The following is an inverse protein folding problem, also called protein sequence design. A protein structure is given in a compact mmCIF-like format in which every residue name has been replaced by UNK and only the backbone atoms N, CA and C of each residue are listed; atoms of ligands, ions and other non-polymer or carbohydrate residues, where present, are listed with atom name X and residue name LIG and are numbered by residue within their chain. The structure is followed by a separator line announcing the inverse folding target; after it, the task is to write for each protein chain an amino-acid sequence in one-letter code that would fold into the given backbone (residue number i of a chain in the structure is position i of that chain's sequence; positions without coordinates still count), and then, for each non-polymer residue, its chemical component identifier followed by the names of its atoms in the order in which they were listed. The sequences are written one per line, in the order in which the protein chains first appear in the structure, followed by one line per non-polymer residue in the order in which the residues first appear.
data_IF_427053551098
#
_entry.id   IF_427053551098
#
_cell.length_a   1.000
_cell.length_b   1.000
_cell.length_c   1.000
_cell.angle_alpha   90.00
_cell.angle_beta   90.00
_cell.angle_gamma   90.00
#
_symmetry.space_group_name_H-M   'P 1'
#
loop_
_entity.id
_entity.type
_entity.pdbx_description
1 polymer ?
#
# COMPACT_ATOMS: atom_id res chain seq x y z
N UNK A 1 41.25 -3.19 16.61
CA UNK A 1 40.09 -3.80 16.71
C UNK A 1 39.06 -2.64 16.55
N UNK A 2 38.32 -1.99 15.91
CA UNK A 2 36.65 -2.22 16.04
C UNK A 2 36.78 -1.78 14.70
N UNK A 3 36.12 -1.92 13.64
CA UNK A 3 34.73 -1.72 12.54
C UNK A 3 33.92 -0.77 13.10
N UNK A 4 34.21 0.61 13.39
CA UNK A 4 33.34 1.87 13.25
C UNK A 4 31.84 1.07 12.18
N UNK A 5 30.83 0.41 12.49
CA UNK A 5 29.87 -0.04 12.06
C UNK A 5 29.58 1.92 11.97
N UNK A 6 29.42 2.44 10.50
CA UNK A 6 28.71 3.97 9.70
C UNK A 6 27.30 3.33 10.09
N UNK A 7 26.32 3.52 11.68
CA UNK A 7 24.81 3.88 11.25
C UNK A 7 24.55 4.93 10.26
N UNK A 8 24.19 4.32 8.89
CA UNK A 8 23.59 5.40 8.23
C UNK A 8 22.22 5.57 8.99
N UNK A 9 22.33 6.77 9.84
CA UNK A 9 21.02 7.87 10.03
C UNK A 9 20.09 8.35 8.93
N UNK A 10 18.88 7.56 9.00
CA UNK A 10 18.07 7.79 7.63
C UNK A 10 17.58 9.13 7.96
N UNK A 11 18.41 10.22 8.34
CA UNK A 11 17.77 11.94 8.12
C UNK A 11 16.13 12.03 7.02
N UNK A 12 15.45 12.33 8.33
CA UNK A 12 14.40 12.60 7.26
C UNK A 12 13.77 13.01 6.16
N UNK A 13 13.55 11.88 5.29
CA UNK A 13 12.91 12.01 4.12
C UNK A 13 11.79 12.95 3.79
N UNK A 14 11.41 13.32 4.93
CA UNK A 14 9.54 14.17 4.91
C UNK A 14 9.43 15.28 4.66
N UNK A 15 10.38 16.06 4.61
CA UNK A 15 10.56 17.81 4.76
C UNK A 15 9.68 18.48 3.65
N UNK A 16 9.81 17.28 2.18
CA UNK A 16 8.87 17.74 1.11
C UNK A 16 8.31 16.98 0.55
N UNK A 17 7.10 17.20 1.32
CA UNK A 17 6.20 16.54 0.83
C UNK A 17 5.04 17.55 0.07
N UNK A 18 5.22 17.45 -1.43
CA UNK A 18 4.45 18.19 -1.94
C UNK A 18 3.24 17.67 -2.76
N UNK A 19 2.14 18.34 -2.20
CA UNK A 19 0.69 17.34 -1.93
C UNK A 19 -0.03 18.42 -3.43
N UNK A 20 0.44 18.19 -4.48
CA UNK A 20 -0.31 18.94 -5.60
C UNK A 20 -2.10 18.45 -5.33
N UNK A 21 -3.00 20.20 -5.39
CA UNK A 21 -4.10 20.24 -5.63
C UNK A 21 -4.51 20.66 -6.24
N UNK A 22 -5.56 20.60 -7.31
CA UNK A 22 -6.51 21.42 -8.29
C UNK A 22 -7.30 21.90 -7.92
N UNK A 23 -7.02 23.30 -7.83
CA UNK A 23 -8.03 24.51 -7.05
C UNK A 23 -9.35 24.76 -8.37
N UNK A 24 -8.92 24.51 -9.41
CA UNK A 24 -9.99 25.02 -10.55
C UNK A 24 -10.05 24.11 -11.60
N UNK A 25 -11.03 24.21 -11.85
CA UNK A 25 -11.67 22.92 -13.24
C UNK A 25 -12.26 23.90 -14.62
N UNK A 26 -11.52 24.52 -15.24
CA UNK A 26 -11.90 25.88 -16.21
C UNK A 26 -12.07 26.54 -15.79
N UNK A 27 -12.93 27.49 -15.95
CA UNK A 27 -13.71 28.73 -15.31
C UNK A 27 -14.59 28.46 -14.00
N UNK A 28 -14.76 27.64 -13.31
CA UNK A 28 -14.68 27.51 -12.37
C UNK A 28 -13.99 27.06 -11.09
N UNK A 29 -13.96 27.66 -9.44
CA UNK A 29 -13.14 27.19 -8.43
C UNK A 29 -13.70 26.26 -8.21
N UNK A 30 -13.06 25.50 -7.57
CA UNK A 30 -13.51 24.24 -6.55
C UNK A 30 -13.85 24.88 -5.58
N UNK A 31 -14.80 24.52 -4.50
CA UNK A 31 -15.30 25.01 -3.03
C UNK A 31 -14.22 24.33 -2.27
N UNK A 32 -13.10 22.86 -3.02
CA UNK A 32 -12.67 22.82 -2.27
C UNK A 32 -11.31 21.96 -3.03
N UNK A 33 -10.02 22.29 -2.75
CA UNK A 33 -8.87 21.74 -3.95
C UNK A 33 -9.29 20.15 -3.80
N UNK A 34 -9.16 19.71 -4.59
CA UNK A 34 -9.00 18.09 -5.12
C UNK A 34 -7.28 17.72 -5.41
N UNK A 35 -7.28 16.61 -4.68
CA UNK A 35 -5.56 16.01 -4.23
C UNK A 35 -5.64 15.32 -5.32
N UNK A 36 -4.18 15.57 -6.30
CA UNK A 36 -4.14 14.22 -7.01
C UNK A 36 -3.96 13.11 -6.29
N UNK A 37 -3.61 12.78 -5.36
CA UNK A 37 -4.06 11.25 -4.49
C UNK A 37 -5.68 11.45 -4.06
N UNK A 38 -6.56 11.89 -4.04
CA UNK A 38 -7.53 11.92 -3.94
C UNK A 38 -8.26 10.73 -4.93
N UNK A 39 -8.03 11.64 -6.50
CA UNK A 39 -8.46 11.55 -7.57
C UNK A 39 -7.40 9.93 -7.99
N UNK A 40 -6.59 9.81 -7.18
CA UNK A 40 -5.77 8.15 -7.44
C UNK A 40 -6.70 7.20 -6.30
N UNK A 41 -7.19 7.91 -5.55
CA UNK A 41 -8.15 6.95 -4.34
C UNK A 41 -9.09 6.05 -5.06
N UNK A 42 -9.65 7.56 -5.71
CA UNK A 42 -11.15 7.27 -6.36
C UNK A 42 -11.18 6.07 -7.26
N UNK A 43 -10.47 6.19 -8.06
CA UNK A 43 -9.92 5.44 -8.91
C UNK A 43 -9.60 4.08 -8.86
N UNK A 44 -8.59 3.68 -7.23
CA UNK A 44 -8.45 2.52 -7.15
C UNK A 44 -9.90 1.78 -6.28
N UNK A 45 -10.81 2.68 -5.45
CA UNK A 45 -11.97 2.12 -4.98
C UNK A 45 -12.82 2.18 -5.42
N UNK A 46 -13.20 2.74 -7.16
CA UNK A 46 -14.46 2.51 -7.97
C UNK A 46 -14.85 0.89 -8.19
N UNK A 47 -13.69 0.25 -8.37
CA UNK A 47 -13.81 -1.09 -8.57
C UNK A 47 -14.94 -1.71 -7.54
N UNK A 48 -14.11 -1.71 -6.04
CA UNK A 48 -14.60 -2.50 -5.47
C UNK A 48 -15.83 -2.27 -4.84
N UNK A 49 -16.43 -0.60 -5.08
CA UNK A 49 -17.41 0.02 -4.66
C UNK A 49 -18.28 -0.09 -6.02
N UNK A 50 -18.02 -0.85 -6.74
CA UNK A 50 -18.83 -0.75 -8.28
C UNK A 50 -20.69 -1.64 -7.55
N UNK A 51 -20.04 -2.93 -6.84
CA UNK A 51 -21.68 -3.13 -6.47
C UNK A 51 -22.66 -2.21 -6.08
N UNK A 52 -22.11 -1.16 -4.99
CA UNK A 52 -22.49 -0.53 -4.50
C UNK A 52 -23.33 1.16 -5.33
N UNK A 53 -22.76 1.03 -6.37
CA UNK A 53 -23.51 1.57 -7.13
C UNK A 53 -24.58 1.24 -7.71
N UNK A 54 -24.32 -0.28 -8.40
CA UNK A 54 -25.93 -0.66 -8.84
C UNK A 54 -26.67 -0.65 -7.86
N UNK A 55 -26.40 -0.25 -6.66
CA UNK A 55 -28.00 -0.77 -5.32
C UNK A 55 -28.45 0.87 -4.98
N UNK A 56 -27.27 1.79 -5.57
CA UNK A 56 -27.86 3.38 -5.33
C UNK A 56 -28.24 3.69 -6.19
N UNK A 57 -27.59 3.72 -7.53
CA UNK A 57 -28.19 4.27 -8.77
C UNK A 57 -28.24 3.16 -9.93
N UNK A 58 -29.49 2.38 -9.70
CA UNK A 58 -29.55 0.96 -10.70
C UNK A 58 -29.80 1.85 -12.21
N UNK A 59 -30.05 2.92 -12.25
CA UNK A 59 -30.26 3.42 -13.78
C UNK A 59 -29.32 3.83 -14.60
N UNK A 60 -27.83 4.34 -13.56
CA UNK A 60 -26.76 4.47 -13.89
C UNK A 60 -25.51 3.93 -12.97
N UNK A 61 -25.21 2.85 -12.89
CA UNK A 61 -24.59 2.65 -12.06
C UNK A 61 -23.16 2.62 -11.69
N UNK A 62 -22.61 3.34 -12.86
CA UNK A 62 -21.48 3.97 -12.88
C UNK A 62 -21.20 5.01 -12.57
N UNK A 63 -22.46 6.30 -12.24
CA UNK A 63 -22.49 7.24 -11.46
C UNK A 63 -22.66 6.60 -10.26
N UNK A 64 -23.04 5.97 -9.63
CA UNK A 64 -23.58 5.69 -8.17
C UNK A 64 -21.65 5.66 -7.98
N UNK A 65 -21.42 4.50 -8.44
CA UNK A 65 -20.46 3.86 -7.86
C UNK A 65 -18.90 5.27 -8.19
N UNK A 66 -19.59 5.79 -8.47
CA UNK A 66 -17.87 7.42 -8.66
C UNK A 66 -18.55 8.05 -7.63
N UNK A 67 -19.99 8.74 -7.10
CA UNK A 67 -19.97 9.50 -6.36
C UNK A 67 -20.01 8.35 -5.02
N UNK A 68 -20.10 6.97 -4.44
CA UNK A 68 -19.46 6.06 -3.65
C UNK A 68 -18.11 6.11 -3.78
N UNK A 69 -17.41 6.06 -4.35
CA UNK A 69 -15.90 6.22 -4.53
C UNK A 69 -15.28 7.63 -3.61
N UNK A 70 -16.01 8.40 -4.80
CA UNK A 70 -15.66 9.82 -3.92
C UNK A 70 -16.33 10.30 -2.61
N UNK A 71 -17.20 9.54 -2.05
CA UNK A 71 -17.53 10.04 -1.13
C UNK A 71 -16.34 9.55 0.41
N UNK A 72 -16.45 8.11 -0.40
CA UNK A 72 -15.15 7.47 0.53
C UNK A 72 -14.30 7.72 0.30
N UNK A 73 -13.36 8.16 -0.95
CA UNK A 73 -12.07 8.94 -0.80
C UNK A 73 -11.96 9.84 0.00
N UNK A 74 -13.23 10.53 -0.24
CA UNK A 74 -13.45 11.81 0.68
C UNK A 74 -13.16 11.58 2.41
N UNK A 75 -13.37 10.62 3.07
CA UNK A 75 -13.66 10.31 4.33
C UNK A 75 -12.30 9.94 4.53
N UNK A 76 -11.92 8.75 3.64
CA UNK A 76 -10.21 8.59 3.64
C UNK A 76 -9.48 9.70 3.72
N UNK A 77 -9.46 10.51 3.16
CA UNK A 77 -8.53 11.35 3.01
C UNK A 77 -8.40 12.13 4.28
N UNK A 78 -9.55 12.07 5.18
CA UNK A 78 -9.50 12.77 6.32
C UNK A 78 -8.67 11.86 7.58
N UNK A 79 -8.66 10.82 7.39
CA UNK A 79 -7.96 9.53 8.26
C UNK A 79 -6.64 9.56 7.49
N UNK A 80 -5.97 10.49 8.24
CA UNK A 80 -4.10 10.26 8.07
C UNK A 80 -3.44 10.00 9.02
N UNK A 81 -3.31 8.88 8.93
CA UNK A 81 -2.86 7.48 9.56
C UNK A 81 -1.31 7.98 9.54
N UNK A 82 -0.54 8.41 8.98
CA UNK A 82 0.70 8.57 9.03
C UNK A 82 1.47 9.83 8.43
N UNK A 83 0.66 10.60 7.25
CA UNK A 83 0.86 11.72 6.15
C UNK A 83 1.64 10.61 4.95
N UNK A 84 0.83 9.80 4.83
CA UNK A 84 1.03 8.87 3.78
C UNK A 84 0.17 8.55 3.14
N UNK A 85 -0.05 8.52 1.72
CA UNK A 85 -0.81 8.18 1.09
C UNK A 85 -2.09 6.88 1.12
N UNK A 86 -2.92 7.28 1.38
CA UNK A 86 -3.37 5.74 2.60
C UNK A 86 -3.42 3.97 1.57
N UNK A 87 -3.35 4.17 0.50
CA UNK A 87 -3.31 2.85 0.10
C UNK A 87 -2.03 2.32 -0.13
N UNK A 88 -1.06 3.43 -0.31
CA UNK A 88 0.45 3.03 0.53
C UNK A 88 0.67 2.18 1.84
N UNK A 89 0.14 3.19 2.67
CA UNK A 89 -0.24 2.72 3.81
C UNK A 89 -0.34 1.64 3.84
N UNK A 90 -1.50 1.26 3.56
CA UNK A 90 -2.73 -0.62 3.26
C UNK A 90 -1.07 -1.40 2.77
N UNK A 91 -0.62 -0.89 1.53
CA UNK A 91 0.26 -1.99 1.11
C UNK A 91 0.79 -2.22 2.00
N UNK A 92 1.74 -0.99 2.59
CA UNK A 92 2.90 -1.28 3.61
C UNK A 92 2.21 -1.91 4.54
N UNK A 93 1.21 -2.29 5.41
CA UNK A 93 0.65 -3.29 6.39
C UNK A 93 0.63 -4.13 6.27
N UNK A 94 -0.11 -4.56 4.26
CA UNK A 94 -0.34 -6.16 3.85
C UNK A 94 1.12 -6.60 3.96
N UNK A 95 1.97 -6.16 3.64
CA UNK A 95 3.72 -6.34 3.09
C UNK A 95 4.17 -6.41 4.25
N UNK A 96 4.11 -6.01 5.54
CA UNK A 96 4.21 -6.07 6.87
C UNK A 96 3.92 -7.68 7.55
N UNK A 97 2.59 -7.70 7.41
CA UNK A 97 1.57 -8.71 7.75
C UNK A 97 2.52 -9.89 7.01
N UNK A 98 3.02 -9.85 6.13
CA UNK A 98 2.87 -11.00 4.95
C UNK A 98 4.21 -11.42 4.68
N UNK A 99 5.54 -10.35 5.18
CA UNK A 99 6.77 -10.43 5.74
C UNK A 99 6.61 -11.59 6.71
N UNK A 100 8.04 -12.71 6.05
CA UNK A 100 7.66 -13.73 7.26
C UNK A 100 9.10 -12.63 8.14
N UNK A 101 8.33 -12.64 9.42
CA UNK A 101 8.85 -12.15 10.87
C UNK A 101 10.38 -12.69 11.26
N UNK A 102 11.39 -11.91 10.20
CA UNK A 102 13.02 -11.94 11.18
C UNK A 102 13.19 -12.20 12.39
N UNK A 103 12.73 -11.39 13.06
CA UNK A 103 12.63 -10.75 14.69
C UNK A 103 11.64 -11.19 15.33
N UNK A 104 11.59 -12.08 16.38
CA UNK A 104 10.18 -12.36 17.37
C UNK A 104 10.12 -10.78 17.96
N UNK A 105 9.05 -10.99 18.99
CA UNK A 105 8.27 -10.07 19.75
C UNK A 105 9.78 -9.38 21.01
N UNK A 106 10.93 -10.41 21.36
CA UNK A 106 11.49 -10.65 22.39
C UNK A 106 13.12 -10.11 21.84
N UNK A 107 13.66 -10.17 20.47
CA UNK A 107 14.35 -9.60 19.45
C UNK A 107 15.04 -10.58 19.19
N UNK A 108 14.66 -11.83 19.60
CA UNK A 108 15.72 -12.84 18.63
C UNK A 108 15.55 -12.76 17.44
N UNK A 109 16.28 -13.66 17.01
CA UNK A 109 16.21 -14.11 15.28
C UNK A 109 15.22 -15.37 14.65
N UNK A 110 14.05 -15.28 14.39
CA UNK A 110 13.80 -16.53 13.92
C UNK A 110 14.48 -17.03 12.88
N UNK A 111 14.66 -18.41 13.40
CA UNK A 111 15.26 -19.43 12.53
C UNK A 111 14.28 -19.80 11.42
N UNK A 112 14.87 -19.15 10.34
CA UNK A 112 13.72 -19.68 8.77
C UNK A 112 13.96 -21.52 9.05
N UNK A 113 13.28 -21.97 9.05
CA UNK A 113 13.69 -23.51 8.37
C UNK A 113 13.60 -23.47 7.43
N UNK A 114 15.15 -23.50 6.79
CA UNK A 114 15.95 -23.89 5.76
C UNK A 114 15.16 -25.16 4.77
N UNK A 115 14.30 -24.64 4.04
CA UNK A 115 13.92 -26.28 2.86
C UNK A 115 15.31 -27.10 2.94
N UNK A 116 15.03 -27.99 3.62
CA UNK A 116 15.87 -29.36 3.21
C UNK A 116 15.80 -29.33 1.51
N UNK A 117 16.91 -29.33 1.02
CA UNK A 117 16.77 -29.48 -0.29
C UNK A 117 16.99 -30.98 -0.09
N UNK A 118 16.41 -31.88 -0.92
CA UNK A 118 16.51 -33.26 -1.13
C UNK A 118 17.64 -33.57 -1.88
N UNK A 119 18.95 -33.55 -1.44
CA UNK A 119 19.99 -34.15 -2.16
C UNK A 119 19.91 -35.62 -2.63
N UNK A 120 19.68 -35.92 -3.88
CA UNK A 120 19.63 -37.12 -4.07
C UNK A 120 20.80 -37.45 -4.69
N UNK A 121 21.25 -38.20 -4.12
CA UNK A 121 22.93 -39.36 -4.38
C UNK A 121 22.39 -40.66 -5.02
N UNK A 122 22.68 -40.44 -6.65
CA UNK A 122 22.45 -41.36 -6.95
C UNK A 122 23.97 -42.30 -6.80
N UNK A 123 23.57 -43.34 -6.81
CA UNK A 123 24.69 -44.69 -6.68
C UNK A 123 24.79 -45.03 -7.88
N UNK A 124 25.99 -44.64 -8.37
CA UNK A 124 26.08 -44.97 -9.44
C UNK A 124 26.70 -46.47 -9.44
N UNK A 125 25.86 -48.00 -9.84
CA UNK A 125 26.13 -49.40 -10.15
C UNK A 125 27.22 -49.53 -10.89
N UNK A 126 28.46 -49.87 -10.04
CA UNK A 126 29.29 -50.47 -11.15
C UNK A 126 29.18 -51.78 -11.08
N UNK A 127 29.14 -51.97 -12.93
CA UNK A 127 29.03 -53.19 -13.92
C UNK A 127 30.34 -54.09 -13.68
N UNK A 128 30.42 -54.90 -13.17
CA UNK A 128 31.59 -56.01 -12.95
C UNK A 128 31.16 -57.15 -14.73
#
# INVERSE_FOLDING_TARGET
MEKQETRLFKSYKSLFHIRFKIHNIGDRTLPRGLSLETLAMIAILYLPLWPLGRLLYPVHPWIGAVIAAGAAAGLLSQSDPQGKFLPLFILGLAEYLVRPKTTDYSGRAIARRRKSRLDWTIMEVDEE
#
